data_IF_349482357273
#
_entry.id   IF_349482357273
#
_cell.length_a   1.000
_cell.length_b   1.000
_cell.length_c   1.000
_cell.angle_alpha   90.00
_cell.angle_beta   90.00
_cell.angle_gamma   90.00
#
_symmetry.space_group_name_H-M   'P 1'
#
loop_
_entity.id
_entity.type
_entity.pdbx_description
1 polymer ?
#
# COMPACT_ATOMS: atom_id res chain seq x y z
N UNK A 1 -0.14 -15.81 0.45
CA UNK A 1 -0.80 -15.70 1.51
C UNK A 1 -1.68 -16.74 2.46
N UNK A 2 -1.02 -16.90 3.26
CA UNK A 2 -2.15 -18.03 3.95
C UNK A 2 -3.86 -17.37 4.30
N UNK A 3 -4.72 -18.21 3.44
CA UNK A 3 -6.44 -17.46 4.48
C UNK A 3 -6.94 -18.78 4.47
N UNK A 4 -7.64 -18.73 5.95
CA UNK A 4 -8.06 -19.67 6.38
C UNK A 4 -7.43 -20.59 6.53
N UNK A 5 -7.69 -21.98 5.60
CA UNK A 5 -7.80 -23.15 5.97
C UNK A 5 -6.22 -23.27 4.18
N UNK A 6 -6.15 -22.41 3.58
CA UNK A 6 -5.71 -22.36 2.39
C UNK A 6 -4.09 -21.52 1.80
N UNK A 7 -3.98 -21.12 0.85
CA UNK A 7 -3.18 -20.25 0.72
C UNK A 7 -3.41 -19.62 -0.92
N UNK A 8 -3.56 -18.22 -0.59
CA UNK A 8 -4.03 -17.72 -1.58
C UNK A 8 -2.39 -17.01 -2.24
N UNK A 9 -2.40 -16.83 -4.06
CA UNK A 9 -1.37 -16.35 -4.04
C UNK A 9 -2.04 -15.21 -4.85
N UNK A 10 -0.83 -13.60 -4.18
CA UNK A 10 -1.39 -12.61 -4.90
C UNK A 10 0.30 -12.05 -5.55
N UNK A 11 -0.29 -11.38 -6.87
CA UNK A 11 0.58 -10.85 -7.50
C UNK A 11 1.30 -9.35 -7.15
N UNK A 12 2.02 -8.99 -6.91
CA UNK A 12 2.17 -7.82 -6.02
C UNK A 12 1.63 -6.18 -7.08
N UNK A 13 1.49 -6.94 -8.38
CA UNK A 13 0.67 -5.54 -9.36
C UNK A 13 -0.46 -5.53 -8.87
N UNK A 14 -1.10 -6.21 -8.37
CA UNK A 14 -2.74 -6.81 -8.36
C UNK A 14 -3.08 -5.78 -6.96
N UNK A 15 -1.98 -5.63 -6.22
CA UNK A 15 -2.22 -4.83 -4.73
C UNK A 15 -2.13 -3.78 -5.19
N UNK A 16 -3.75 -3.05 -4.44
CA UNK A 16 -3.64 -1.61 -4.21
C UNK A 16 -2.70 -0.89 -3.43
N UNK A 17 -2.93 -1.38 -1.97
CA UNK A 17 -2.58 -1.42 -0.53
C UNK A 17 -2.69 -2.16 0.26
N UNK A 18 -2.03 -2.21 1.45
CA UNK A 18 -1.94 -2.70 2.63
C UNK A 18 -2.59 -1.68 3.50
N UNK A 19 -3.56 -2.22 4.12
CA UNK A 19 -4.17 -1.55 5.56
C UNK A 19 -4.04 -2.45 6.85
N UNK A 20 -3.72 -1.95 8.26
CA UNK A 20 -3.98 -2.90 9.34
C UNK A 20 -4.92 -2.08 10.06
N UNK A 21 -5.87 -2.96 10.46
CA UNK A 21 -7.14 -2.73 11.20
C UNK A 21 -7.44 -3.86 11.85
N UNK A 22 -7.80 -3.65 13.14
CA UNK A 22 -8.35 -4.66 13.99
C UNK A 22 -7.02 -5.66 13.86
N UNK A 23 -6.24 -5.81 14.20
CA UNK A 23 -4.96 -6.84 14.39
C UNK A 23 -4.79 -7.26 13.12
N UNK A 24 -5.48 -7.22 12.44
CA UNK A 24 -5.35 -7.72 10.87
C UNK A 24 -4.57 -7.09 9.81
N UNK A 25 -3.90 -7.70 8.97
CA UNK A 25 -3.51 -7.44 7.51
C UNK A 25 -4.12 -7.33 6.38
N UNK A 26 -5.01 -6.30 5.96
CA UNK A 26 -5.68 -6.32 4.47
C UNK A 26 -5.49 -5.85 3.59
N UNK A 27 -5.10 -7.04 2.37
CA UNK A 27 -4.32 -6.40 1.38
C UNK A 27 -6.06 -5.94 0.43
N UNK A 28 -5.62 -5.07 0.20
CA UNK A 28 -6.85 -4.30 -0.97
C UNK A 28 -6.56 -5.00 -2.28
N UNK A 29 -6.92 -5.60 -3.19
CA UNK A 29 -6.65 -5.78 -4.14
C UNK A 29 -7.31 -5.93 -5.70
N UNK A 30 -6.83 -5.64 -7.08
CA UNK A 30 -8.03 -5.40 -7.73
C UNK A 30 -9.36 -6.65 -7.76
N UNK A 31 -8.81 -7.38 -7.55
CA UNK A 31 -10.16 -8.48 -7.53
C UNK A 31 -10.94 -8.54 -5.76
N UNK A 32 -10.42 -8.07 -4.87
CA UNK A 32 -11.58 -8.10 -3.67
C UNK A 32 -10.09 -7.88 -2.36
N UNK A 33 -10.78 -8.12 -1.37
CA UNK A 33 -9.23 -7.94 -0.08
C UNK A 33 -9.32 -9.48 0.99
N UNK A 34 -8.31 -9.15 1.29
CA UNK A 34 -7.70 -10.51 1.87
C UNK A 34 -7.01 -9.77 2.92
N UNK A 35 -7.74 -10.76 4.21
CA UNK A 35 -7.28 -10.36 5.51
C UNK A 35 -6.79 -11.44 6.03
N UNK A 36 -5.46 -11.24 6.53
CA UNK A 36 -4.85 -12.01 7.46
C UNK A 36 -4.24 -11.56 8.18
N UNK A 37 -3.54 -12.34 9.47
CA UNK A 37 -2.52 -11.59 10.99
C UNK A 37 -1.24 -11.40 9.75
N UNK A 38 -0.50 -10.29 10.70
CA UNK A 38 0.82 -9.75 9.89
C UNK A 38 0.42 -8.47 10.26
N UNK A 39 1.84 -8.14 10.20
CA UNK A 39 2.46 -7.03 10.86
C UNK A 39 2.85 -5.99 9.18
N UNK A 40 2.49 -4.77 9.29
CA UNK A 40 2.61 -3.90 8.09
C UNK A 40 3.65 -3.22 8.15
N UNK A 41 4.80 -3.01 9.23
CA UNK A 41 5.96 -3.13 9.05
C UNK A 41 6.97 -4.17 8.35
N UNK A 42 6.79 -5.29 8.58
CA UNK A 42 7.32 -6.29 8.09
C UNK A 42 6.62 -6.47 6.58
N UNK A 43 5.18 -6.46 6.05
CA UNK A 43 5.45 -6.23 4.29
C UNK A 43 5.75 -4.99 3.92
N UNK A 44 6.43 -3.94 4.36
CA UNK A 44 6.71 -2.84 4.31
C UNK A 44 8.11 -2.95 3.77
N UNK A 45 8.91 -3.74 4.61
CA UNK A 45 10.04 -4.21 4.47
C UNK A 45 9.94 -5.36 2.69
N UNK A 46 9.32 -5.86 2.79
CA UNK A 46 9.08 -7.27 2.00
C UNK A 46 8.62 -6.55 0.81
N UNK A 47 7.93 -5.09 0.46
CA UNK A 47 7.55 -4.76 -0.68
C UNK A 47 8.21 -3.85 -1.24
N UNK A 48 8.94 -2.83 -0.07
CA UNK A 48 9.95 -1.92 -0.66
C UNK A 48 10.60 -1.86 -1.97
N UNK A 49 10.84 -3.32 -2.42
CA UNK A 49 11.58 -3.24 -3.65
C UNK A 49 10.15 -3.44 -4.59
N UNK A 50 9.00 -3.47 -4.56
CA UNK A 50 8.29 -3.61 -5.68
C UNK A 50 7.88 -2.30 -5.65
N UNK A 51 7.98 -1.03 -5.35
CA UNK A 51 7.67 0.00 -5.13
C UNK A 51 6.23 0.33 -4.40
N UNK A 52 6.28 0.39 -3.28
CA UNK A 52 5.30 0.49 -2.13
C UNK A 52 6.06 1.39 -0.93
N UNK A 53 5.21 2.13 -0.94
CA UNK A 53 5.63 3.39 0.34
C UNK A 53 4.30 3.11 1.09
N UNK A 54 4.72 4.28 2.47
CA UNK A 54 3.82 4.12 3.15
C UNK A 54 3.37 5.57 3.37
N UNK A 55 1.82 5.46 3.60
CA UNK A 55 1.50 7.27 3.36
C UNK A 55 1.14 7.55 4.75
N UNK A 56 0.84 6.67 5.58
CA UNK A 56 0.38 7.18 7.76
C UNK A 56 0.78 5.10 8.12
N UNK A 57 0.58 5.60 9.28
CA UNK A 57 0.56 4.50 10.55
C UNK A 57 -0.71 3.55 9.69
N UNK A 58 -1.08 3.56 9.06
CA UNK A 58 -1.84 2.51 8.63
C UNK A 58 -1.84 2.09 7.47
N UNK A 59 -1.40 2.50 6.43
CA UNK A 59 -1.87 2.48 4.94
C UNK A 59 0.03 2.43 4.47
N UNK A 60 0.12 0.83 3.67
CA UNK A 60 1.04 0.98 2.74
C UNK A 60 0.38 0.73 1.03
N UNK A 61 1.43 2.04 0.61
CA UNK A 61 0.53 1.98 -1.04
C UNK A 61 1.14 1.36 -1.55
N UNK A 62 0.98 0.80 -3.31
CA UNK A 62 1.42 0.40 -4.17
C UNK A 62 1.77 1.68 -5.36
N UNK A 63 2.26 2.19 -5.33
CA UNK A 63 2.98 3.27 -6.03
C UNK A 63 2.33 3.30 -7.58
N UNK A 64 2.43 1.90 -7.97
CA UNK A 64 1.94 1.39 -9.21
C UNK A 64 0.17 2.37 -9.23
N UNK A 65 -0.28 2.20 -8.45
CA UNK A 65 -2.09 2.44 -8.38
C UNK A 65 -2.27 3.79 -7.99
N UNK A 66 -1.08 4.36 -7.44
CA UNK A 66 -1.47 6.00 -7.23
C UNK A 66 -2.22 6.87 -8.61
N UNK A 67 -2.97 7.54 -8.40
CA UNK A 67 -3.88 8.16 -9.44
C UNK A 67 -3.50 9.62 -9.24
N UNK A 68 -3.06 9.90 -8.11
CA UNK A 68 -2.77 11.10 -7.69
C UNK A 68 -2.81 11.82 -6.39
N UNK A 69 -1.87 12.95 -6.23
CA UNK A 69 -1.95 13.52 -4.45
C UNK A 69 -2.66 14.47 -4.80
N UNK A 70 -3.53 15.16 -4.03
CA UNK A 70 -4.34 16.02 -3.62
C UNK A 70 -4.22 16.62 -2.49
N UNK A 71 -3.58 17.65 -1.72
CA UNK A 71 -3.64 18.28 -0.31
C UNK A 71 -3.38 17.29 0.48
N UNK A 72 -3.55 16.76 1.57
CA UNK A 72 -3.32 15.71 2.38
C UNK A 72 -3.82 14.07 1.87
N UNK A 73 -4.23 14.21 0.67
CA UNK A 73 -4.69 12.93 0.30
C UNK A 73 -4.29 12.24 -0.71
N UNK A 74 -3.99 11.04 -0.93
CA UNK A 74 -3.08 10.13 -2.45
C UNK A 74 -4.84 9.37 -2.27
N UNK A 75 -4.84 9.59 -3.64
CA UNK A 75 -5.82 8.38 -4.49
C UNK A 75 -5.35 7.31 -4.85
N UNK A 76 -5.82 5.96 -4.48
CA UNK A 76 -5.15 4.66 -4.83
C UNK A 76 -6.15 4.00 -5.48
N UNK A 77 -6.30 3.53 -6.96
CA UNK A 77 -7.32 2.94 -7.13
C UNK A 77 -8.68 3.83 -6.84
N UNK A 78 -9.78 3.60 -6.81
CA UNK A 78 -10.96 4.03 -6.45
C UNK A 78 -10.78 4.83 -4.71
N UNK A 79 -9.78 4.61 -4.11
CA UNK A 79 -9.98 5.05 -2.85
C UNK A 79 -9.04 6.32 -2.38
N UNK A 80 -9.24 6.92 -1.84
CA UNK A 80 -8.63 8.39 -1.13
C UNK A 80 -8.07 8.04 0.44
N UNK A 81 -6.75 7.64 0.52
CA UNK A 81 -6.20 7.97 1.70
C UNK A 81 -5.73 8.93 2.13
N UNK A 82 -5.55 8.83 3.43
CA UNK A 82 -4.72 10.25 4.38
C UNK A 82 -3.17 10.22 4.29
N UNK A 83 -2.64 11.14 3.76
CA UNK A 83 -1.19 10.94 4.10
C UNK A 83 -1.31 11.77 5.37
N UNK A 84 -0.33 10.85 6.24
CA UNK A 84 -0.29 11.92 7.75
C UNK A 84 1.12 12.95 7.27
N UNK A 85 1.20 13.45 8.45
CA UNK A 85 2.44 14.79 8.89
C UNK A 85 3.49 14.60 8.55
N UNK A 86 3.54 13.15 9.41
CA UNK A 86 4.75 12.31 9.89
C UNK A 86 5.52 11.84 8.46
N UNK A 87 4.35 11.25 7.77
CA UNK A 87 5.12 10.22 6.68
C UNK A 87 5.20 11.17 5.31
N UNK A 88 4.57 12.11 5.22
CA UNK A 88 3.95 13.33 3.83
C UNK A 88 5.45 13.25 3.09
N UNK A 89 6.64 13.62 4.11
CA UNK A 89 8.08 13.95 2.80
C UNK A 89 8.51 13.00 2.37
N UNK A 90 8.73 11.80 3.27
CA UNK A 90 9.24 10.76 2.87
C UNK A 90 7.93 9.67 1.51
N UNK A 91 6.58 10.12 1.54
CA UNK A 91 5.72 9.27 1.15
C UNK A 91 5.58 10.21 -0.35
N UNK A 92 5.82 11.66 -0.56
CA UNK A 92 6.02 12.72 -1.53
C UNK A 92 6.96 12.20 -2.34
N UNK A 93 8.28 11.82 -1.89
CA UNK A 93 9.78 11.50 -1.91
C UNK A 93 9.53 10.42 -2.86
N UNK A 94 8.94 9.30 -2.16
CA UNK A 94 8.76 8.04 -2.91
C UNK A 94 8.11 7.77 -4.20
N UNK A 95 7.06 8.58 -4.50
CA UNK A 95 6.08 9.17 -5.60
C UNK A 95 7.15 9.84 -6.34
N UNK A 96 7.56 10.61 -5.84
CA UNK A 96 8.58 11.85 -7.38
C UNK A 96 9.40 10.50 -7.63
N UNK A 97 9.99 9.89 -7.04
CA UNK A 97 11.13 8.99 -7.50
C UNK A 97 10.49 8.09 -7.98
N UNK A 98 9.41 7.63 -8.01
CA UNK A 98 8.81 6.44 -8.88
C UNK A 98 8.43 6.58 -10.77
N UNK A 99 7.96 8.19 -10.22
CA UNK A 99 7.44 8.40 -11.12
C UNK A 99 8.62 8.93 -12.45
N UNK A 100 9.88 9.62 -11.59
CA UNK A 100 10.99 9.70 -12.34
C UNK A 100 11.59 8.60 -12.76
N UNK A 101 11.76 7.64 -12.20
CA UNK A 101 12.58 5.92 -12.47
C UNK A 101 11.23 5.76 -13.77
N UNK A 102 10.09 5.87 -13.70
CA UNK A 102 8.90 5.81 -15.02
C UNK A 102 9.14 6.60 -16.36
N UNK A 103 10.40 7.41 -16.31
CA UNK A 103 10.59 8.25 -17.66
C UNK A 103 11.69 7.84 -18.04
#
# INVERSE_FOLDING_TARGET
LQVGGGVQLLATDDILYLETRDRLLHYHTTTGTWSVRGSLLKAEKDLTAYHFARCNQCYLVNLRHVRGVQDDFVQVGEERLEISRRQRAAFLAAVAAYVGGAL
#
